data_IF_985843045097
#
_entry.id   IF_985843045097
#
_cell.length_a   1.000
_cell.length_b   1.000
_cell.length_c   1.000
_cell.angle_alpha   90.00
_cell.angle_beta   90.00
_cell.angle_gamma   90.00
#
_symmetry.space_group_name_H-M   'P 1'
#
loop_
_entity.id
_entity.type
_entity.pdbx_description
1 polymer ?
#
# COMPACT_ATOMS: atom_id res chain seq x y z
N UNK A 1 1.31 10.02 -8.39
CA UNK A 1 0.45 8.38 -8.37
C UNK A 1 1.72 7.32 -8.83
N UNK A 2 0.75 6.32 -8.41
CA UNK A 2 1.64 4.72 -8.63
C UNK A 2 0.44 3.79 -8.63
N UNK A 3 0.87 2.59 -9.20
CA UNK A 3 -0.26 1.27 -9.55
C UNK A 3 0.22 0.25 -9.24
N UNK A 4 -0.60 -0.13 -7.85
CA UNK A 4 -0.32 -1.68 -7.14
C UNK A 4 -1.28 -2.45 -7.10
N UNK A 5 -0.55 -3.64 -7.76
CA UNK A 5 -1.13 -4.93 -7.14
C UNK A 5 -2.03 -5.64 -6.09
N UNK A 6 -3.15 -5.59 -5.64
CA UNK A 6 -3.79 -5.92 -4.66
C UNK A 6 -3.60 -7.43 -4.21
N UNK A 7 -3.17 -8.21 -5.48
CA UNK A 7 -2.46 -9.00 -5.45
C UNK A 7 -0.92 -8.94 -5.94
N UNK A 8 -0.27 -9.50 -5.44
CA UNK A 8 1.89 -9.07 -6.46
C UNK A 8 1.71 -10.17 -7.11
N UNK A 9 2.09 -10.45 -8.17
CA UNK A 9 2.48 -11.01 -9.13
C UNK A 9 3.30 -12.31 -8.84
N UNK A 10 4.05 -12.13 -7.65
CA UNK A 10 4.69 -13.34 -7.03
C UNK A 10 3.54 -14.42 -6.71
N UNK A 11 2.71 -13.67 -6.11
CA UNK A 11 1.07 -14.91 -5.63
C UNK A 11 0.24 -15.16 -6.89
N UNK A 12 0.48 -14.76 -8.35
CA UNK A 12 0.29 -15.28 -8.99
C UNK A 12 -1.09 -14.29 -9.21
N UNK A 13 -0.84 -12.68 -9.06
CA UNK A 13 -1.86 -11.69 -9.69
C UNK A 13 -1.15 -11.58 -10.72
N UNK A 14 -2.47 -10.87 -11.28
CA UNK A 14 -2.59 -10.56 -13.42
C UNK A 14 -2.82 -8.87 -13.20
N UNK A 15 -2.55 -8.73 -14.28
CA UNK A 15 -2.70 -7.06 -14.36
C UNK A 15 -3.92 -7.03 -15.26
N UNK A 16 -4.58 -7.27 -14.40
CA UNK A 16 -6.28 -6.54 -14.64
C UNK A 16 -6.92 -5.84 -13.97
N UNK A 17 -7.57 -4.40 -14.04
CA UNK A 17 -8.16 -3.96 -13.77
C UNK A 17 -8.61 -4.32 -11.78
N UNK A 18 -9.09 -5.09 -11.85
CA UNK A 18 -9.82 -5.45 -10.59
C UNK A 18 -9.09 -5.90 -9.69
N UNK A 19 -7.60 -5.84 -10.07
CA UNK A 19 -6.56 -6.02 -9.29
C UNK A 19 -5.77 -5.29 -9.19
N UNK A 20 -5.30 -3.89 -9.49
CA UNK A 20 -4.88 -2.67 -9.54
C UNK A 20 -5.56 -1.68 -8.91
N UNK A 21 -5.14 -0.61 -8.12
CA UNK A 21 -5.15 -0.16 -7.10
C UNK A 21 -4.27 1.19 -7.45
N UNK A 22 -5.17 2.53 -7.70
CA UNK A 22 -3.92 3.45 -7.96
C UNK A 22 -3.66 4.17 -6.50
N UNK A 23 -2.50 4.76 -5.98
CA UNK A 23 -2.14 4.72 -4.77
C UNK A 23 -0.97 6.12 -5.00
N UNK A 24 -1.13 6.65 -3.26
CA UNK A 24 0.31 7.94 -3.75
C UNK A 24 1.38 7.17 -3.93
N UNK A 25 3.15 8.02 -4.03
CA UNK A 25 4.13 7.42 -3.64
C UNK A 25 4.40 6.98 -1.87
N UNK A 26 3.74 7.78 -1.28
CA UNK A 26 4.27 7.59 0.36
C UNK A 26 2.87 6.53 1.13
N UNK A 27 1.85 6.42 0.18
CA UNK A 27 1.14 5.10 0.64
C UNK A 27 1.92 3.69 -0.08
N UNK A 28 2.48 3.96 -1.26
CA UNK A 28 3.00 2.87 -1.79
C UNK A 28 4.34 2.06 -1.25
N UNK A 29 5.25 3.34 -0.32
CA UNK A 29 5.94 2.71 0.02
C UNK A 29 5.74 2.37 1.80
N UNK A 30 4.38 2.89 2.56
CA UNK A 30 4.14 2.25 3.61
C UNK A 30 3.63 0.68 3.25
N UNK A 31 3.15 0.55 2.21
CA UNK A 31 2.62 -0.98 2.23
C UNK A 31 3.68 -2.04 1.81
N UNK A 32 5.42 -1.70 1.52
CA UNK A 32 6.08 -2.51 1.22
C UNK A 32 6.86 -2.26 2.38
N UNK A 33 6.66 -1.22 3.16
CA UNK A 33 8.33 -1.27 4.41
C UNK A 33 7.50 -2.21 5.62
N UNK A 34 8.54 -2.72 5.86
CA UNK A 34 8.48 -3.30 7.21
C UNK A 34 9.90 -3.04 8.02
N UNK A 35 10.22 -2.05 8.18
CA UNK A 35 11.62 -0.71 8.78
C UNK A 35 10.37 0.25 9.55
N UNK A 36 10.39 0.18 10.78
CA UNK A 36 9.77 1.04 11.84
C UNK A 36 9.71 2.57 11.41
N UNK A 37 11.51 2.73 11.31
CA UNK A 37 11.68 4.54 10.73
C UNK A 37 10.93 4.50 9.55
N UNK A 38 11.04 3.85 8.63
CA UNK A 38 10.38 4.56 6.93
C UNK A 38 9.19 4.57 7.68
N UNK A 39 8.24 3.69 8.34
CA UNK A 39 7.12 3.77 8.66
C UNK A 39 6.65 4.90 9.10
N UNK A 40 7.48 5.43 10.08
CA UNK A 40 6.87 6.36 11.09
C UNK A 40 7.46 7.78 10.53
N UNK A 41 8.22 7.50 9.43
CA UNK A 41 8.42 8.87 8.24
C UNK A 41 7.15 9.28 7.20
N UNK A 42 6.97 8.21 6.63
CA UNK A 42 5.41 8.46 5.91
C UNK A 42 4.27 8.33 6.29
N UNK A 43 4.01 7.85 8.35
CA UNK A 43 2.64 7.84 8.08
C UNK A 43 2.39 9.32 8.57
N UNK A 44 3.03 10.02 8.36
CA UNK A 44 3.58 11.50 8.76
C UNK A 44 2.12 12.51 7.30
N UNK A 45 2.46 11.57 5.90
CA UNK A 45 1.96 12.39 5.21
C UNK A 45 0.69 11.24 4.60
N UNK A 46 0.41 10.89 5.59
CA UNK A 46 -1.36 9.90 5.00
C UNK A 46 -2.41 9.86 6.57
N UNK A 47 -3.54 10.37 6.06
CA UNK A 47 -5.02 10.42 7.50
C UNK A 47 -4.33 9.23 8.35
N UNK A 48 -4.37 8.79 9.46
CA UNK A 48 -4.32 8.00 10.20
C UNK A 48 -5.49 7.42 11.06
N UNK A 49 -6.87 8.05 10.27
CA UNK A 49 -8.10 7.06 10.48
C UNK A 49 -7.88 5.59 10.25
N UNK A 50 -8.69 5.03 11.39
CA UNK A 50 -8.75 3.80 11.02
C UNK A 50 -9.30 3.03 10.57
N UNK A 51 -10.09 3.35 9.85
CA UNK A 51 -10.67 2.88 8.21
C UNK A 51 -9.63 3.07 7.47
N UNK A 52 -8.81 3.95 6.86
CA UNK A 52 -7.67 4.44 5.79
C UNK A 52 -6.50 3.19 6.40
N UNK A 53 -6.11 3.53 7.56
CA UNK A 53 -5.16 2.06 7.87
C UNK A 53 -5.62 0.92 7.87
N UNK A 54 -6.81 0.13 7.83
CA UNK A 54 -7.44 -1.16 8.07
C UNK A 54 -7.25 -1.07 6.46
N UNK A 55 -7.18 -0.63 5.15
CA UNK A 55 -7.36 -0.97 4.01
C UNK A 55 -6.05 -0.74 3.50
N UNK A 56 -5.24 0.26 4.02
CA UNK A 56 -3.77 0.10 3.59
C UNK A 56 -2.66 -1.64 4.16
N UNK A 57 -3.51 -1.67 5.12
CA UNK A 57 -3.24 -2.89 5.82
C UNK A 57 -3.66 -4.30 4.84
N UNK A 58 -4.24 -4.09 4.39
CA UNK A 58 -5.10 -5.01 3.47
C UNK A 58 -4.57 -4.83 2.46
N UNK A 59 -3.58 -4.15 1.62
CA UNK A 59 -3.06 -3.98 0.45
C UNK A 59 -1.21 -4.32 0.81
N UNK A 60 -0.82 -4.91 2.19
CA UNK A 60 0.52 -5.09 2.98
C UNK A 60 0.55 -6.69 2.30
N UNK A 61 1.75 -6.65 1.55
CA UNK A 61 2.80 -8.00 1.62
C UNK A 61 3.41 -8.45 2.31
#
# INVERSE_FOLDING_TARGET
>A
MECHHIKPRSQGGLDNYNNLVLITKEVHKLIHSTQMETINKYLKYVPTDKVILENLNKLRI
#
